data_IF_407720640100
#
_entry.id   IF_407720640100
#
_cell.length_a   1.000
_cell.length_b   1.000
_cell.length_c   1.000
_cell.angle_alpha   90.00
_cell.angle_beta   90.00
_cell.angle_gamma   90.00
#
_symmetry.space_group_name_H-M   'P 1'
#
loop_
_entity.id
_entity.type
_entity.pdbx_description
1 polymer ?
#
# COMPACT_ATOMS: atom_id res chain seq x y z
N UNK A 1 32.06 18.22 2.68
CA UNK A 1 31.00 18.69 4.34
C UNK A 1 30.42 17.03 4.35
N UNK A 2 30.45 16.64 5.88
CA UNK A 2 29.82 15.16 6.14
C UNK A 2 28.21 15.54 6.16
N UNK A 3 27.66 14.92 5.17
CA UNK A 3 25.93 14.82 5.44
C UNK A 3 25.27 14.74 6.22
N UNK A 4 24.36 16.00 6.81
CA UNK A 4 24.03 15.47 8.15
C UNK A 4 23.11 14.29 8.14
N UNK A 5 22.80 13.42 9.41
CA UNK A 5 22.23 11.96 9.33
C UNK A 5 20.68 11.64 9.12
N UNK A 6 20.48 11.56 7.76
CA UNK A 6 19.00 11.34 7.25
C UNK A 6 18.05 11.18 8.68
N UNK A 7 18.20 9.80 9.42
CA UNK A 7 17.82 9.18 10.32
C UNK A 7 18.75 9.09 11.33
N UNK A 8 18.54 9.14 12.86
CA UNK A 8 19.27 9.16 13.61
C UNK A 8 19.03 7.80 14.62
N UNK A 9 20.17 7.04 14.51
CA UNK A 9 20.44 5.76 14.64
C UNK A 9 19.70 5.39 16.32
N UNK A 10 19.88 6.19 17.19
CA UNK A 10 19.39 5.78 18.35
C UNK A 10 17.65 6.79 18.81
N UNK A 11 17.55 7.28 17.54
CA UNK A 11 15.95 7.49 17.93
C UNK A 11 15.00 6.69 17.36
N UNK A 12 13.86 6.79 18.12
CA UNK A 12 12.52 6.27 17.74
C UNK A 12 11.63 6.77 16.41
N UNK A 13 11.80 6.05 16.01
CA UNK A 13 11.00 6.59 14.52
C UNK A 13 9.47 5.33 14.23
N UNK A 14 8.73 5.97 14.10
CA UNK A 14 7.05 5.56 13.52
C UNK A 14 7.31 4.81 11.98
N UNK A 15 5.81 4.63 11.43
CA UNK A 15 6.10 4.63 10.07
C UNK A 15 5.50 5.66 9.60
N UNK A 16 4.53 6.22 10.61
CA UNK A 16 3.81 8.00 10.04
C UNK A 16 5.23 8.96 10.31
N UNK A 17 6.29 8.77 10.80
CA UNK A 17 7.41 9.57 11.03
C UNK A 17 8.21 10.08 9.98
N UNK A 18 8.26 9.09 9.28
CA UNK A 18 8.96 8.80 7.76
C UNK A 18 8.30 9.79 6.93
N UNK A 19 7.27 9.75 6.70
CA UNK A 19 6.29 10.68 5.79
C UNK A 19 6.49 11.94 5.78
N UNK A 20 6.75 12.42 7.59
CA UNK A 20 6.85 13.89 7.87
C UNK A 20 8.70 14.01 7.31
N UNK A 21 9.40 13.42 6.84
CA UNK A 21 11.08 13.70 6.88
C UNK A 21 11.00 13.81 5.51
N UNK A 22 11.78 15.57 5.62
CA UNK A 22 12.08 16.38 4.53
C UNK A 22 13.47 15.77 3.81
N UNK A 23 13.08 15.12 3.55
CA UNK A 23 14.11 13.78 2.74
C UNK A 23 14.17 13.02 1.21
N UNK A 24 14.81 12.87 0.60
CA UNK A 24 14.39 12.37 -0.60
C UNK A 24 14.16 10.99 -0.52
N UNK A 25 13.33 10.10 -1.07
CA UNK A 25 12.80 8.85 -1.09
C UNK A 25 14.18 7.77 -0.85
N UNK A 26 15.23 7.93 -1.82
CA UNK A 26 15.88 7.20 -1.78
C UNK A 26 17.32 7.45 -0.83
N UNK A 27 17.22 8.02 -0.05
CA UNK A 27 18.01 8.40 1.08
C UNK A 27 17.64 7.86 2.29
N UNK A 28 16.02 7.84 2.12
CA UNK A 28 15.80 7.53 3.39
C UNK A 28 15.80 6.36 3.37
N UNK A 29 15.62 5.22 2.31
CA UNK A 29 15.58 3.88 2.04
C UNK A 29 16.85 3.19 1.84
N UNK A 30 17.72 3.86 1.12
CA UNK A 30 19.09 3.68 1.37
C UNK A 30 19.60 3.55 2.77
N UNK A 31 19.48 4.14 3.95
CA UNK A 31 19.28 4.29 5.30
C UNK A 31 19.02 1.98 5.92
N UNK A 32 17.84 2.00 4.98
CA UNK A 32 17.86 0.35 5.17
C UNK A 32 18.07 -0.42 4.38
N UNK A 33 19.30 -0.36 3.56
CA UNK A 33 20.24 -0.82 2.40
C UNK A 33 19.27 -1.35 1.75
N UNK A 34 17.91 -0.61 1.62
CA UNK A 34 17.03 -0.75 0.23
C UNK A 34 17.29 0.13 -0.99
N UNK A 35 17.20 -0.19 -2.33
CA UNK A 35 16.68 0.81 -3.33
C UNK A 35 15.78 1.45 -4.06
N UNK A 36 15.48 2.22 -5.05
CA UNK A 36 13.88 2.76 -5.05
C UNK A 36 14.11 2.42 -6.80
N UNK A 37 13.28 1.84 -7.06
CA UNK A 37 13.35 2.16 -8.73
C UNK A 37 11.48 2.90 -9.24
N UNK A 38 11.53 3.07 -10.50
CA UNK A 38 10.21 3.81 -10.45
C UNK A 38 10.26 3.07 -11.87
N UNK A 39 9.14 2.37 -12.33
CA UNK A 39 8.85 1.74 -13.79
C UNK A 39 7.71 1.60 -13.54
N UNK A 40 7.13 1.16 -14.93
CA UNK A 40 5.67 0.35 -14.73
C UNK A 40 5.50 -0.61 -14.50
N UNK A 41 4.77 -1.72 -13.64
CA UNK A 41 4.80 -2.58 -13.13
C UNK A 41 3.94 -3.92 -14.55
N UNK A 42 4.29 -5.03 -14.65
CA UNK A 42 3.33 -5.77 -15.09
C UNK A 42 2.60 -6.68 -14.15
N UNK A 43 1.45 -5.84 -13.45
CA UNK A 43 0.74 -6.41 -12.95
C UNK A 43 -0.72 -7.51 -13.54
N UNK A 44 -1.07 -8.50 -12.83
CA UNK A 44 -1.66 -9.94 -13.94
C UNK A 44 -2.93 -9.36 -13.12
N UNK A 45 -3.86 -9.12 -14.24
CA UNK A 45 -5.15 -9.06 -14.04
C UNK A 45 -6.53 -10.39 -13.75
N UNK A 46 -6.76 -10.75 -12.97
CA UNK A 46 -7.68 -11.55 -12.76
C UNK A 46 -8.90 -11.41 -14.00
N UNK A 47 -8.97 -12.78 -14.31
CA UNK A 47 -9.86 -13.06 -15.42
C UNK A 47 -11.42 -13.46 -15.53
N UNK A 48 -11.54 -13.90 -14.41
CA UNK A 48 -12.75 -14.32 -13.82
C UNK A 48 -13.89 -13.31 -13.32
N UNK A 49 -15.04 -13.83 -13.27
CA UNK A 49 -16.39 -13.06 -12.97
C UNK A 49 -15.80 -12.03 -11.73
N UNK A 50 -16.35 -10.37 -12.06
CA UNK A 50 -16.25 -9.77 -10.79
C UNK A 50 -17.98 -9.44 -10.63
N UNK A 51 -18.87 -10.29 -10.28
CA UNK A 51 -20.25 -10.52 -9.90
C UNK A 51 -20.70 -9.16 -9.18
N UNK A 52 -19.82 -8.33 -7.94
CA UNK A 52 -20.20 -7.31 -7.67
C UNK A 52 -19.99 -5.82 -8.08
N UNK A 53 -18.83 -6.01 -8.83
CA UNK A 53 -18.29 -4.88 -9.81
C UNK A 53 -19.20 -3.62 -10.09
N UNK A 54 -20.11 -4.48 -10.48
CA UNK A 54 -21.26 -3.39 -11.30
C UNK A 54 -21.90 -2.34 -10.01
N UNK A 55 -22.56 -2.98 -8.55
CA UNK A 55 -23.03 -2.72 -7.76
C UNK A 55 -21.93 -1.87 -6.93
N UNK A 56 -20.89 -2.07 -6.99
CA UNK A 56 -19.80 -1.32 -6.47
C UNK A 56 -19.34 -0.12 -6.98
N UNK A 57 -19.22 -0.08 -8.26
CA UNK A 57 -19.38 1.42 -9.07
C UNK A 57 -20.26 2.24 -8.90
N UNK A 58 -21.13 1.83 -9.25
CA UNK A 58 -22.55 2.52 -8.98
C UNK A 58 -22.63 3.29 -7.17
N UNK A 59 -22.10 2.13 -6.44
CA UNK A 59 -22.45 2.76 -5.19
C UNK A 59 -21.26 4.17 -4.71
N UNK A 60 -20.27 4.11 -5.49
CA UNK A 60 -19.39 4.85 -5.34
C UNK A 60 -19.89 6.19 -6.25
N UNK A 61 -20.19 6.12 -7.35
CA UNK A 61 -20.64 7.45 -8.13
C UNK A 61 -21.56 8.12 -7.70
N UNK A 62 -22.76 7.18 -7.01
CA UNK A 62 -24.12 8.10 -6.37
C UNK A 62 -23.57 8.38 -5.07
N UNK A 63 -22.55 8.05 -4.36
CA UNK A 63 -22.03 8.64 -3.15
C UNK A 63 -21.11 10.31 -3.33
N UNK A 64 -19.82 9.68 -4.51
CA UNK A 64 -18.85 10.58 -3.91
C UNK A 64 -19.24 12.39 -4.36
N UNK A 65 -20.30 12.56 -4.84
CA UNK A 65 -20.25 13.65 -5.34
C UNK A 65 -21.40 14.87 -4.11
N UNK A 66 -21.20 13.51 -3.16
CA UNK A 66 -22.22 13.77 -1.87
C UNK A 66 -21.56 13.65 -0.28
N UNK A 67 -20.11 13.56 -0.87
CA UNK A 67 -18.91 12.85 1.01
C UNK A 67 -18.39 14.40 0.53
N UNK A 68 -18.06 14.65 1.78
CA UNK A 68 -16.79 15.87 1.95
C UNK A 68 -15.43 14.91 2.89
N UNK A 69 -14.58 14.24 1.48
CA UNK A 69 -13.53 13.13 1.49
C UNK A 69 -12.17 14.02 1.79
N UNK A 70 -12.46 15.16 2.93
CA UNK A 70 -11.32 16.01 3.36
C UNK A 70 -10.22 15.40 4.44
N UNK A 71 -10.72 13.88 5.26
CA UNK A 71 -9.72 13.80 5.82
C UNK A 71 -9.62 11.64 5.18
N UNK A 72 -8.46 11.49 5.66
CA UNK A 72 -8.08 9.56 5.62
C UNK A 72 -8.66 9.57 6.12
N UNK A 73 -9.39 9.32 7.29
CA UNK A 73 -10.20 8.48 7.95
C UNK A 73 -11.87 8.62 6.71
N UNK A 74 -12.27 9.63 6.60
CA UNK A 74 -13.54 10.00 5.58
C UNK A 74 -13.25 9.02 4.19
N UNK A 75 -11.85 9.36 3.68
CA UNK A 75 -11.38 8.54 2.06
C UNK A 75 -11.49 6.86 2.83
N UNK A 76 -11.25 6.39 3.93
CA UNK A 76 -10.57 5.20 4.58
C UNK A 76 -11.66 4.46 4.40
N UNK A 77 -12.64 4.79 5.02
CA UNK A 77 -14.60 4.67 5.50
C UNK A 77 -15.06 4.45 4.04
N UNK A 78 -15.41 5.71 3.28
CA UNK A 78 -16.32 5.51 1.87
C UNK A 78 -15.82 5.44 0.51
N UNK A 79 -14.61 5.11 0.45
CA UNK A 79 -13.73 5.21 -0.63
C UNK A 79 -13.16 3.82 -0.92
N UNK A 80 -11.94 3.50 0.23
CA UNK A 80 -10.93 2.17 0.57
C UNK A 80 -11.34 1.22 0.57
N UNK A 81 -12.22 0.85 2.37
CA UNK A 81 -12.92 -0.04 2.77
C UNK A 81 -13.85 -0.49 1.96
N UNK A 82 -14.45 0.13 1.20
CA UNK A 82 -15.55 -0.59 0.22
C UNK A 82 -14.81 -1.47 -1.17
N UNK A 83 -13.66 -0.94 -1.65
CA UNK A 83 -13.11 -1.85 -2.09
C UNK A 83 -12.52 -2.87 -1.77
N UNK A 84 -12.25 -2.43 -1.08
CA UNK A 84 -11.24 -3.83 -0.22
C UNK A 84 -12.23 -4.85 0.29
N UNK A 85 -13.29 -4.68 1.13
CA UNK A 85 -14.67 -5.68 1.46
C UNK A 85 -15.22 -6.60 0.15
N UNK A 86 -15.04 -5.76 -1.42
CA UNK A 86 -15.25 -6.40 -2.46
C UNK A 86 -14.32 -7.29 -2.75
N UNK A 87 -13.15 -7.08 -2.50
CA UNK A 87 -12.27 -7.80 -2.89
C UNK A 87 -12.07 -9.19 -2.31
N UNK A 88 -12.78 -9.21 -0.84
CA UNK A 88 -12.05 -10.39 0.32
C UNK A 88 -13.91 -10.84 -0.31
N UNK A 89 -14.81 -10.74 -1.28
CA UNK A 89 -15.27 -11.97 -2.04
C UNK A 89 -15.23 -12.15 -3.33
N UNK A 90 -13.98 -11.59 -3.61
CA UNK A 90 -13.35 -12.87 -4.96
C UNK A 90 -12.34 -13.58 -4.06
N UNK A 91 -11.94 -13.65 -3.10
CA UNK A 91 -10.59 -13.80 -2.56
C UNK A 91 -10.89 -15.19 -0.71
N UNK A 92 -9.84 -15.85 -0.60
CA UNK A 92 -10.35 -16.31 0.66
C UNK A 92 -9.08 -15.46 1.64
N UNK A 93 -8.60 -14.13 1.42
CA UNK A 93 -8.01 -13.05 2.15
C UNK A 93 -8.90 -13.15 3.57
N UNK A 94 -8.04 -12.91 3.96
CA UNK A 94 -8.41 -12.06 5.75
C UNK A 94 -7.96 -10.20 5.79
N UNK A 95 -8.79 -9.54 6.20
CA UNK A 95 -8.37 -8.23 6.20
C UNK A 95 -8.07 -8.12 7.44
N UNK A 96 -6.91 -7.67 7.75
CA UNK A 96 -7.04 -6.53 9.17
C UNK A 96 -6.35 -5.27 8.94
N UNK A 97 -7.33 -4.44 9.96
CA UNK A 97 -7.32 -3.06 9.72
C UNK A 97 -6.55 -2.70 11.26
N UNK A 98 -5.50 -1.79 10.64
CA UNK A 98 -4.80 -1.14 11.74
C UNK A 98 -3.95 -2.25 12.18
N UNK A 99 -3.07 -2.79 11.27
CA UNK A 99 -2.55 -4.24 11.81
C UNK A 99 -0.73 -3.62 12.42
N UNK A 100 -0.79 -3.71 13.73
CA UNK A 100 0.38 -3.74 14.43
C UNK A 100 1.57 -4.08 13.93
N UNK A 101 2.66 -3.20 13.42
CA UNK A 101 4.09 -4.19 13.76
C UNK A 101 4.83 -3.55 14.51
N UNK A 102 6.19 -4.18 15.14
CA UNK A 102 6.93 -3.44 15.75
C UNK A 102 8.48 -4.93 15.78
N UNK A 103 9.35 -4.11 14.78
CA UNK A 103 10.41 -5.11 14.61
C UNK A 103 11.39 -4.15 15.26
N UNK A 104 11.51 -3.30 15.24
CA UNK A 104 12.42 -2.19 16.50
C UNK A 104 12.42 -1.27 16.44
N UNK A 105 13.16 0.13 17.03
CA UNK A 105 13.03 1.14 17.46
C UNK A 105 12.80 1.66 16.29
N UNK A 106 12.95 1.51 15.04
CA UNK A 106 13.14 2.31 13.77
C UNK A 106 11.85 1.64 12.29
N UNK A 107 11.37 0.61 12.93
CA UNK A 107 10.85 -0.37 12.27
C UNK A 107 9.43 -0.56 12.99
N UNK A 108 8.41 0.29 13.22
CA UNK A 108 7.06 -0.08 14.32
C UNK A 108 6.15 0.90 13.61
N UNK A 109 4.62 0.64 13.85
CA UNK A 109 3.82 1.05 13.95
C UNK A 109 2.35 0.24 13.73
N UNK A 110 1.16 0.71 13.06
CA UNK A 110 0.40 0.09 12.08
C UNK A 110 0.32 0.38 10.91
N UNK A 111 0.11 -0.72 10.13
CA UNK A 111 -0.66 -0.67 8.44
C UNK A 111 -2.07 -0.77 8.58
N UNK A 112 -2.43 0.27 7.74
CA UNK A 112 -3.77 0.92 7.31
C UNK A 112 -4.87 -0.50 7.17
N UNK A 113 -4.52 -0.97 6.20
CA UNK A 113 -5.16 -2.35 5.79
C UNK A 113 -4.06 -3.48 5.45
N UNK A 114 -3.71 -4.71 6.14
CA UNK A 114 -3.39 -5.99 5.73
C UNK A 114 -4.24 -7.03 5.32
N UNK A 115 -3.92 -7.13 3.80
CA UNK A 115 -4.48 -8.39 3.46
C UNK A 115 -3.98 -9.42 3.42
N UNK A 116 -4.40 -10.61 3.46
CA UNK A 116 -2.84 -11.42 3.95
C UNK A 116 -4.08 -13.04 3.22
N UNK A 117 -3.37 -13.79 2.26
CA UNK A 117 -4.00 -15.11 2.53
C UNK A 117 -2.44 -16.38 2.89
N UNK A 118 -2.96 -17.84 2.83
CA UNK A 118 -2.16 -18.64 3.24
C UNK A 118 -0.72 -18.42 2.92
N UNK A 119 -0.51 -17.22 1.83
CA UNK A 119 1.40 -17.65 1.53
C UNK A 119 1.72 -15.94 1.00
N UNK A 120 0.16 -15.23 1.36
CA UNK A 120 0.01 -13.64 0.25
C UNK A 120 -0.26 -12.61 1.09
N UNK A 121 0.39 -11.52 1.13
CA UNK A 121 0.64 -10.38 1.64
C UNK A 121 0.43 -8.94 0.89
N UNK A 122 -0.60 -8.51 0.91
CA UNK A 122 -0.91 -7.13 0.57
C UNK A 122 -0.99 -5.87 1.29
N UNK A 123 -0.25 -4.92 1.08
CA UNK A 123 -0.75 -3.75 2.17
C UNK A 123 -0.99 -2.50 1.96
N UNK A 124 -2.08 -1.91 2.12
CA UNK A 124 -2.67 -0.79 1.70
C UNK A 124 -2.60 0.62 2.56
N UNK A 125 -1.57 1.48 2.33
CA UNK A 125 -1.55 2.87 2.91
C UNK A 125 -2.49 3.82 2.52
N UNK A 126 -3.24 4.26 3.61
CA UNK A 126 -4.05 5.36 2.74
C UNK A 126 -3.71 6.96 3.41
N UNK A 127 -4.08 7.83 2.03
CA UNK A 127 -3.37 9.22 2.37
C UNK A 127 -4.41 10.06 2.10
N UNK A 128 -4.53 11.19 2.31
CA UNK A 128 -4.89 12.45 2.07
C UNK A 128 -4.89 12.63 0.53
N UNK A 129 -3.23 13.05 0.43
CA UNK A 129 -3.49 13.65 -0.79
C UNK A 129 -1.79 13.41 -1.59
N UNK A 130 -0.43 13.06 -0.83
CA UNK A 130 0.45 13.37 -1.31
C UNK A 130 1.05 11.77 -1.20
N UNK A 131 1.01 11.26 -2.21
CA UNK A 131 1.63 10.00 -2.69
C UNK A 131 2.50 9.46 -2.24
N UNK A 132 3.40 10.70 -2.84
CA UNK A 132 5.22 10.58 -3.21
C UNK A 132 5.59 10.38 -1.61
N UNK A 133 5.40 11.17 -0.77
CA UNK A 133 5.52 10.65 0.80
C UNK A 133 5.29 9.63 1.31
N UNK A 134 4.14 9.17 0.56
CA UNK A 134 3.43 7.95 1.72
C UNK A 134 3.68 6.84 0.70
N UNK A 135 4.33 6.85 -0.24
CA UNK A 135 5.09 5.81 -1.01
C UNK A 135 6.22 5.12 0.19
N UNK A 136 6.87 5.92 0.40
CA UNK A 136 8.25 5.91 1.01
C UNK A 136 7.54 5.61 2.82
N UNK A 137 6.68 5.95 3.13
CA UNK A 137 5.80 5.33 4.42
C UNK A 137 5.61 3.38 3.91
N UNK A 138 4.52 3.36 2.80
CA UNK A 138 4.72 2.03 2.23
C UNK A 138 5.66 1.12 2.33
N UNK A 139 6.98 1.62 1.52
CA UNK A 139 8.03 0.67 1.11
C UNK A 139 8.51 0.71 2.50
N UNK A 140 8.53 1.68 3.60
CA UNK A 140 8.91 1.20 5.36
C UNK A 140 8.34 0.28 5.70
N UNK A 141 7.30 0.13 5.69
CA UNK A 141 6.01 -0.48 5.70
C UNK A 141 6.13 -1.93 5.64
N UNK A 142 6.26 -2.00 4.32
CA UNK A 142 7.00 -3.31 3.37
C UNK A 142 8.19 -4.55 3.70
N UNK A 143 8.81 -2.99 4.53
CA UNK A 143 10.43 -3.80 4.95
C UNK A 143 10.44 -4.35 6.09
N UNK A 144 9.21 -3.65 6.85
CA UNK A 144 9.13 -4.29 8.35
C UNK A 144 8.26 -5.23 8.25
N UNK A 145 7.62 -5.32 7.21
CA UNK A 145 6.78 -6.85 7.26
C UNK A 145 7.31 -8.24 6.56
N UNK A 146 8.55 -7.32 5.66
CA UNK A 146 9.81 -8.67 5.59
C UNK A 146 10.22 -9.09 6.74
N UNK A 147 10.50 -8.47 7.72
CA UNK A 147 11.19 -8.83 8.79
C UNK A 147 9.88 -9.43 10.28
N UNK A 148 9.00 -9.10 9.52
CA UNK A 148 8.03 -9.40 10.76
C UNK A 148 7.35 -11.06 10.51
N UNK A 149 7.21 -11.28 9.12
CA UNK A 149 6.21 -12.63 8.52
C UNK A 149 7.64 -13.30 8.71
N UNK A 150 7.71 -14.59 8.71
CA UNK A 150 7.91 -15.80 8.32
C UNK A 150 7.52 -16.28 6.69
N UNK A 151 8.13 -15.60 5.90
CA UNK A 151 7.76 -16.22 4.56
C UNK A 151 8.84 -16.53 3.54
N UNK A 152 8.64 -17.93 2.96
CA UNK A 152 9.50 -17.57 1.82
C UNK A 152 9.23 -16.89 0.34
N UNK A 153 8.28 -16.13 0.53
CA UNK A 153 7.93 -15.24 -0.75
C UNK A 153 9.14 -14.23 -1.11
N UNK A 154 9.39 -13.69 -2.38
CA UNK A 154 10.15 -13.01 -2.49
C UNK A 154 10.30 -11.85 -2.99
N UNK A 155 8.76 -11.68 -3.05
CA UNK A 155 7.91 -10.57 -3.37
C UNK A 155 6.90 -9.95 -2.54
N UNK A 156 6.55 -8.74 -1.57
CA UNK A 156 5.53 -8.23 -1.68
C UNK A 156 4.90 -7.17 -1.86
N UNK A 157 3.56 -6.87 -2.09
CA UNK A 157 3.11 -6.26 -2.58
C UNK A 157 2.32 -5.06 -1.79
N UNK A 158 2.43 -3.81 -2.21
CA UNK A 158 0.97 -2.81 -1.81
C UNK A 158 0.99 -1.79 -2.55
N UNK A 159 0.05 -1.19 -2.06
CA UNK A 159 -0.52 0.18 -2.59
C UNK A 159 -0.50 1.03 -1.73
N UNK A 160 -0.38 2.13 -2.62
CA UNK A 160 -0.91 3.90 -1.71
C UNK A 160 -2.22 4.01 -2.34
N UNK A 161 -2.97 4.90 -1.04
CA UNK A 161 -4.35 5.31 -1.52
C UNK A 161 -4.91 6.22 -1.49
N UNK A 162 -5.32 7.74 -1.82
CA UNK A 162 -5.97 8.53 -2.04
C UNK A 162 -7.58 8.33 -1.86
N UNK A 163 -8.04 6.95 -2.06
CA UNK A 163 -9.51 6.70 -2.41
C UNK A 163 -9.31 7.06 -3.58
N UNK A 164 -9.67 8.21 -4.28
CA UNK A 164 -9.50 8.33 -5.91
C UNK A 164 -8.58 8.25 -6.74
N UNK A 165 -7.61 8.00 -5.96
CA UNK A 165 -5.74 7.56 -6.87
C UNK A 165 -5.49 5.89 -6.07
N UNK A 166 -4.98 5.28 -7.29
CA UNK A 166 -4.02 4.17 -6.41
C UNK A 166 -2.93 4.26 -7.12
N UNK A 167 -1.84 3.70 -6.42
CA UNK A 167 -0.56 3.52 -7.08
C UNK A 167 -0.15 1.95 -6.24
N UNK A 168 0.36 1.28 -7.08
CA UNK A 168 0.99 0.47 -6.97
C UNK A 168 2.50 0.18 -6.32
N UNK A 169 2.92 -0.39 -5.44
CA UNK A 169 3.82 -1.12 -5.16
C UNK A 169 4.96 -2.65 -4.85
N UNK A 170 5.76 -2.82 -5.12
CA UNK A 170 6.71 -4.16 -5.13
C UNK A 170 7.58 -3.69 -3.65
N UNK A 171 7.97 -4.63 -3.11
CA UNK A 171 9.32 -4.79 -2.63
C UNK A 171 10.13 -6.54 -2.90
N UNK A 172 11.15 -6.16 -3.17
CA UNK A 172 11.89 -7.51 -3.55
C UNK A 172 12.77 -7.91 -2.68
N UNK A 173 12.57 -8.86 -1.67
CA UNK A 173 12.99 -9.45 -0.42
C UNK A 173 14.51 -9.37 -0.32
N UNK A 174 15.01 -10.34 -1.85
CA UNK A 174 16.06 -10.99 -1.83
C UNK A 174 16.97 -9.55 -2.39
N UNK A 175 16.81 -8.75 -3.68
CA UNK A 175 17.14 -8.36 -4.14
C UNK A 175 17.46 -6.64 -2.92
N UNK A 176 16.53 -6.67 -2.29
CA UNK A 176 16.34 -5.87 -1.50
C UNK A 176 16.04 -4.05 -2.32
N UNK A 177 14.85 -4.43 -3.37
CA UNK A 177 14.98 -3.33 -4.57
C UNK A 177 12.86 -3.30 -3.98
N UNK A 178 12.69 -1.62 -3.50
CA UNK A 178 11.36 -1.25 -3.69
C UNK A 178 11.05 -0.53 -5.55
N UNK A 179 9.91 -1.45 -5.73
CA UNK A 179 9.75 -0.43 -7.07
C UNK A 179 8.23 0.47 -7.32
N UNK A 180 8.30 1.63 -7.70
CA UNK A 180 7.46 2.29 -7.30
C UNK A 180 6.84 2.46 -8.98
N UNK A 181 5.46 1.95 -9.08
CA UNK A 181 4.65 2.20 -9.93
C UNK A 181 4.35 3.13 -10.80
N UNK A 182 4.53 3.79 -11.85
CA UNK A 182 4.37 4.49 -12.91
C UNK A 182 2.54 4.75 -12.67
N UNK A 183 2.00 3.63 -13.26
CA UNK A 183 0.71 4.05 -13.76
C UNK A 183 -0.17 4.38 -12.00
N UNK A 184 -0.94 5.27 -12.52
CA UNK A 184 -2.14 5.77 -11.65
C UNK A 184 -3.64 5.00 -11.87
N UNK A 185 -4.24 4.65 -10.70
CA UNK A 185 -5.19 3.59 -10.46
C UNK A 185 -6.36 4.67 -10.54
N UNK A 186 -7.30 5.52 -11.20
CA UNK A 186 -8.15 6.41 -10.68
C UNK A 186 -9.81 5.47 -9.93
N UNK A 187 -10.08 5.85 -9.80
CA UNK A 187 -11.31 5.41 -8.40
C UNK A 187 -12.17 6.40 -8.98
N UNK A 188 -13.68 6.55 -9.77
CA UNK A 188 -14.11 5.14 -10.04
C UNK A 188 -13.74 4.95 -11.80
N UNK A 189 -13.24 5.44 -12.21
CA UNK A 189 -12.85 5.64 -14.08
C UNK A 189 -12.16 3.87 -13.85
N UNK A 190 -11.05 3.32 -13.56
CA UNK A 190 -10.26 2.48 -13.39
C UNK A 190 -10.07 1.50 -12.65
N UNK A 191 -11.67 1.28 -11.98
CA UNK A 191 -12.04 0.51 -10.95
C UNK A 191 -12.02 -0.94 -11.15
N UNK A 192 -12.56 -1.25 -12.06
CA UNK A 192 -12.23 -2.54 -12.52
C UNK A 192 -10.96 -3.16 -12.70
N UNK A 193 -10.02 -2.47 -13.54
CA UNK A 193 -8.61 -2.73 -13.46
C UNK A 193 -8.00 -2.67 -12.22
N UNK A 194 -8.05 -2.12 -11.10
CA UNK A 194 -7.60 -1.83 -9.68
C UNK A 194 -8.64 -3.15 -9.16
N UNK A 195 -9.50 -3.49 -9.11
CA UNK A 195 -10.32 -4.67 -8.50
C UNK A 195 -9.53 -5.88 -8.78
N UNK A 196 -9.22 -6.28 -10.58
CA UNK A 196 -9.07 -7.31 -11.30
C UNK A 196 -7.68 -7.12 -10.53
N UNK A 197 -6.47 -6.50 -10.67
CA UNK A 197 -5.34 -6.65 -9.78
C UNK A 197 -5.25 -6.99 -8.59
N UNK A 198 -5.98 -6.47 -7.90
CA UNK A 198 -6.51 -6.76 -6.11
C UNK A 198 -7.22 -7.95 -5.50
N UNK A 199 -7.49 -8.79 -6.68
CA UNK A 199 -8.49 -10.30 -6.80
C UNK A 199 -7.07 -10.72 -7.32
N UNK A 200 -6.46 -10.49 -8.42
CA UNK A 200 -5.37 -11.88 -8.86
C UNK A 200 -3.98 -11.60 -8.41
N UNK A 201 -3.75 -10.47 -7.34
CA UNK A 201 -2.87 -10.31 -6.41
C UNK A 201 -2.95 -11.48 -5.33
N UNK A 202 -4.11 -11.52 -5.20
CA UNK A 202 -4.22 -12.24 -3.33
C UNK A 202 -4.80 -13.99 -3.94
N UNK A 203 -5.29 -14.17 -5.13
CA UNK A 203 -5.49 -15.62 -5.21
C UNK A 203 -4.08 -16.29 -5.97
N UNK A 204 -2.87 -15.36 -5.57
CA UNK A 204 -1.86 -16.18 -5.95
C UNK A 204 -0.81 -16.64 -5.12
#
# INVERSE_FOLDING_TARGET
MPRAPIIHPNQSYTFADYFKLNFAPQDILAYFNVSLQRRSLKLPHYTGTLDRFSNLKIRIEESLPRLSLTSEMARREFLIAPVLTDVLHYTEATLNVEYPIAVSNQLKGSLDYLLQNHQTFLVIEAKNEDLERGFVQLAIELIALDQWIESEKTILQGAISTGNIWQFGQFNCQSREVTQDLDLYRVPADLEDLLRILVQTLIH
#
